data_IF_724813490122
#
_entry.id   IF_724813490122
#
_cell.length_a   1.000
_cell.length_b   1.000
_cell.length_c   1.000
_cell.angle_alpha   90.00
_cell.angle_beta   90.00
_cell.angle_gamma   90.00
#
_symmetry.space_group_name_H-M   'P 1'
#
loop_
_entity.id
_entity.type
_entity.pdbx_description
1 polymer ?
#
# COMPACT_ATOMS: atom_id res chain seq x y z
N UNK A 1 -12.62 24.63 0.25
CA UNK A 1 -10.81 24.26 0.21
C UNK A 1 -10.69 24.97 -0.84
N UNK A 2 -9.57 25.52 -1.11
CA UNK A 2 -9.52 26.42 -2.55
C UNK A 2 -8.31 25.61 -3.20
N UNK A 3 -8.66 25.66 -4.42
CA UNK A 3 -7.72 25.52 -5.68
C UNK A 3 -6.62 26.72 -6.08
N UNK A 4 -5.41 26.07 -6.55
CA UNK A 4 -4.53 27.17 -7.07
C UNK A 4 -4.41 26.82 -8.73
N UNK A 5 -5.20 27.36 -9.26
CA UNK A 5 -4.83 27.29 -10.65
C UNK A 5 -3.83 27.87 -11.78
N UNK A 6 -4.16 29.46 -11.49
CA UNK A 6 -3.57 30.50 -12.39
C UNK A 6 -3.44 31.35 -11.83
N UNK A 7 -1.96 32.23 -12.20
CA UNK A 7 -1.54 33.79 -11.44
C UNK A 7 -1.99 34.50 -12.87
N UNK A 8 -2.90 35.78 -12.69
CA UNK A 8 -2.97 36.64 -13.24
C UNK A 8 -1.94 37.49 -13.24
N UNK A 9 -1.59 38.37 -14.49
CA UNK A 9 -0.29 39.21 -14.86
C UNK A 9 -1.13 40.27 -15.79
N UNK A 10 -0.48 41.54 -16.19
CA UNK A 10 -0.61 42.45 -16.87
C UNK A 10 -0.86 42.08 -18.72
N UNK A 11 -0.27 40.61 -19.12
CA UNK A 11 -0.43 39.93 -20.30
C UNK A 11 -1.64 39.15 -20.14
N UNK A 12 -2.12 38.52 -19.03
CA UNK A 12 -3.04 37.29 -19.58
C UNK A 12 -2.83 36.65 -18.09
N UNK A 13 -3.17 35.06 -18.20
CA UNK A 13 -2.84 34.39 -17.17
C UNK A 13 -1.84 33.45 -17.56
N UNK A 14 -1.16 33.05 -16.40
CA UNK A 14 -0.70 31.99 -16.52
C UNK A 14 -0.76 30.95 -15.71
N UNK A 15 0.06 29.60 -15.60
CA UNK A 15 0.05 29.14 -14.55
C UNK A 15 0.86 28.66 -13.23
N UNK A 16 0.26 28.60 -12.13
CA UNK A 16 0.92 29.25 -11.10
C UNK A 16 2.32 28.63 -11.05
N UNK A 17 3.29 28.82 -10.01
CA UNK A 17 4.84 28.11 -10.17
C UNK A 17 5.01 28.51 -8.78
N UNK A 18 4.66 27.65 -8.33
CA UNK A 18 5.22 27.25 -6.53
C UNK A 18 6.49 27.96 -6.12
N UNK A 19 7.24 27.99 -7.43
CA UNK A 19 8.74 28.52 -6.93
C UNK A 19 9.12 29.85 -7.11
N UNK A 20 8.27 30.33 -7.38
CA UNK A 20 8.01 32.02 -7.84
C UNK A 20 6.83 32.49 -7.44
N UNK A 21 5.80 32.09 -7.05
CA UNK A 21 4.13 32.87 -6.62
C UNK A 21 4.19 32.82 -5.31
N UNK A 22 5.13 32.33 -4.53
CA UNK A 22 4.83 32.31 -2.85
C UNK A 22 4.35 33.70 -2.21
N UNK A 23 4.91 35.14 -2.67
CA UNK A 23 4.45 36.33 -2.32
C UNK A 23 3.05 36.16 -2.87
N UNK A 24 2.46 36.39 -3.68
CA UNK A 24 1.22 36.23 -4.09
C UNK A 24 0.24 35.54 -3.44
N UNK A 25 0.59 33.94 -3.57
CA UNK A 25 -0.17 33.21 -2.55
C UNK A 25 -0.51 33.90 -1.38
N UNK A 26 0.28 34.00 -0.59
CA UNK A 26 0.84 35.08 0.88
C UNK A 26 -0.64 35.91 1.27
N UNK A 27 -0.30 36.87 0.08
CA UNK A 27 -1.30 37.92 0.00
C UNK A 27 -2.71 37.47 -0.06
N UNK A 28 -2.56 36.23 -0.96
CA UNK A 28 -4.25 35.94 -0.73
C UNK A 28 -4.87 34.45 0.44
N UNK A 29 -3.74 34.16 1.08
CA UNK A 29 -3.77 33.23 1.98
C UNK A 29 -4.34 34.11 3.25
N UNK A 30 -3.64 35.25 3.23
CA UNK A 30 -4.05 36.34 4.57
C UNK A 30 -5.71 37.30 4.18
N UNK A 31 -6.20 37.11 2.77
CA UNK A 31 -7.12 38.07 2.18
C UNK A 31 -8.38 36.57 2.56
N UNK A 32 -8.17 35.46 2.39
CA UNK A 32 -9.02 34.22 2.88
C UNK A 32 -8.80 33.94 4.52
N UNK A 33 -8.11 34.09 5.21
CA UNK A 33 -8.41 34.11 6.78
C UNK A 33 -8.01 32.14 6.91
N UNK A 34 -7.72 32.12 7.92
CA UNK A 34 -7.98 30.83 8.66
C UNK A 34 -6.97 29.28 7.88
N UNK A 35 -6.86 29.62 7.24
CA UNK A 35 -5.88 28.64 6.82
C UNK A 35 -5.15 27.69 7.20
N UNK A 36 -5.48 26.11 7.33
CA UNK A 36 -4.49 25.41 8.59
C UNK A 36 -3.95 24.93 7.55
N UNK A 37 -3.87 24.44 6.28
CA UNK A 37 -3.41 23.35 5.62
C UNK A 37 -2.66 23.64 4.23
N UNK A 38 -1.71 24.08 4.02
CA UNK A 38 -1.43 24.34 2.46
C UNK A 38 -0.85 22.41 1.55
N UNK A 39 -1.64 22.52 0.79
CA UNK A 39 -0.66 20.99 -0.23
C UNK A 39 -0.08 21.69 -1.16
N UNK A 40 1.31 20.33 -1.99
CA UNK A 40 1.66 20.96 -2.88
C UNK A 40 1.73 19.35 -3.57
N UNK A 41 0.85 19.31 -4.78
CA UNK A 41 1.37 17.66 -5.19
C UNK A 41 1.60 18.20 -6.66
N UNK A 42 3.19 17.51 -7.25
CA UNK A 42 3.47 17.06 -6.26
C UNK A 42 4.97 18.31 -5.73
N UNK A 43 5.52 18.38 -4.69
CA UNK A 43 6.24 19.26 -4.15
C UNK A 43 7.64 19.33 -4.64
N UNK A 44 8.12 18.38 -5.34
CA UNK A 44 8.83 18.91 -6.32
C UNK A 44 8.46 19.91 -7.51
N UNK A 45 7.43 20.34 -7.61
CA UNK A 45 6.80 21.28 -8.28
C UNK A 45 7.37 22.88 -7.91
N UNK A 46 7.73 22.94 -6.62
CA UNK A 46 8.28 24.05 -5.87
C UNK A 46 9.41 24.29 -5.92
N UNK A 47 10.22 23.44 -6.91
CA UNK A 47 11.92 23.64 -6.96
C UNK A 47 12.05 24.15 -8.71
N UNK A 48 12.56 25.17 -8.90
CA UNK A 48 13.01 25.68 -10.24
C UNK A 48 13.99 25.23 -10.46
N UNK A 49 14.93 24.52 -9.78
CA UNK A 49 16.31 23.30 -9.98
C UNK A 49 16.65 21.82 -10.52
N UNK A 50 17.76 21.60 -9.94
CA UNK A 50 17.77 20.21 -10.02
C UNK A 50 17.37 19.51 -8.93
N UNK A 51 16.57 19.08 -8.65
CA UNK A 51 15.99 18.48 -7.44
C UNK A 51 16.76 17.06 -6.70
N UNK A 52 17.58 16.94 -7.70
CA UNK A 52 18.69 15.96 -7.04
C UNK A 52 19.96 16.58 -6.49
N UNK A 53 19.96 18.36 -6.27
CA UNK A 53 20.95 18.95 -5.95
C UNK A 53 20.16 19.22 -4.40
N UNK A 54 21.12 18.95 -3.22
CA UNK A 54 20.35 19.30 -2.15
C UNK A 54 19.87 20.48 -0.99
N UNK A 55 21.71 21.08 -2.21
CA UNK A 55 21.12 22.73 -1.52
C UNK A 55 20.25 23.37 -2.48
N UNK A 56 19.77 23.13 -3.43
CA UNK A 56 18.98 23.25 -4.50
C UNK A 56 17.31 23.34 -3.98
N UNK A 57 17.27 22.12 -3.36
CA UNK A 57 15.94 21.83 -2.88
C UNK A 57 15.43 22.39 -1.76
N UNK A 58 16.56 22.28 -1.13
CA UNK A 58 16.45 23.40 0.20
C UNK A 58 15.80 24.85 0.17
N UNK A 59 16.98 25.51 -0.68
CA UNK A 59 16.49 27.01 -1.34
C UNK A 59 15.31 26.97 -2.29
N UNK A 60 14.79 26.08 -3.00
CA UNK A 60 13.49 25.71 -3.56
C UNK A 60 12.60 26.12 -2.12
N UNK A 61 12.24 24.86 -1.62
CA UNK A 61 11.21 24.92 -0.15
C UNK A 61 11.11 25.67 0.85
N UNK A 62 12.36 26.85 0.96
CA UNK A 62 12.07 27.62 1.98
C UNK A 62 11.42 28.74 1.98
N UNK A 63 11.09 29.53 0.68
CA UNK A 63 9.60 30.44 0.65
C UNK A 63 8.39 29.72 0.99
N UNK A 64 7.95 28.88 0.85
CA UNK A 64 7.14 27.78 0.88
C UNK A 64 6.97 27.45 2.70
N UNK A 65 8.04 26.86 3.26
CA UNK A 65 7.64 26.80 4.20
C UNK A 65 7.91 27.83 5.47
N UNK A 66 8.85 29.13 4.80
CA UNK A 66 8.43 30.86 5.86
C UNK A 66 6.94 30.91 5.28
N UNK A 67 6.47 31.08 4.55
CA UNK A 67 5.13 31.66 4.30
C UNK A 67 4.13 30.61 5.30
N UNK A 68 4.12 29.07 5.19
CA UNK A 68 3.29 28.17 6.32
C UNK A 68 3.87 28.33 7.55
N UNK A 69 4.85 28.71 7.95
CA UNK A 69 5.24 29.16 9.68
C UNK A 69 4.71 30.82 9.51
N UNK A 70 4.43 31.74 8.86
CA UNK A 70 3.74 32.99 9.32
C UNK A 70 2.37 33.01 8.92
N UNK A 71 2.19 32.16 8.24
CA UNK A 71 0.31 31.86 8.55
C UNK A 71 -0.35 31.30 9.67
N UNK A 72 0.88 30.06 10.05
CA UNK A 72 0.36 29.61 11.16
C UNK A 72 -0.65 27.82 10.75
N UNK A 73 -0.02 27.45 9.66
CA UNK A 73 -0.45 26.73 8.83
C UNK A 73 0.43 25.60 8.86
N UNK A 74 0.29 24.01 8.44
CA UNK A 74 0.72 23.05 8.30
C UNK A 74 1.13 23.10 6.60
N UNK A 75 2.11 23.05 6.30
CA UNK A 75 2.90 22.51 4.90
C UNK A 75 3.22 20.86 4.24
N UNK A 76 1.80 20.34 3.76
CA UNK A 76 1.94 19.18 3.27
C UNK A 76 2.50 18.77 1.78
N UNK A 77 3.57 18.18 1.46
CA UNK A 77 4.04 18.04 0.31
C UNK A 77 4.09 16.46 0.02
N UNK A 78 3.38 16.40 -1.16
CA UNK A 78 3.26 15.29 -2.02
C UNK A 78 4.27 14.34 -2.86
N UNK A 79 4.88 13.38 -2.77
CA UNK A 79 5.91 12.99 -3.99
C UNK A 79 6.05 11.44 -4.07
N UNK A 80 6.57 11.17 -4.95
CA UNK A 80 6.93 9.57 -5.15
C UNK A 80 8.24 9.14 -5.14
N UNK A 81 8.53 7.69 -4.57
CA UNK A 81 10.04 7.61 -4.45
C UNK A 81 10.47 7.19 -5.85
N UNK A 82 11.81 8.10 -5.76
CA UNK A 82 12.75 7.55 -6.90
C UNK A 82 12.40 5.85 -7.16
N UNK A 83 12.74 5.41 -8.75
CA UNK A 83 12.78 4.01 -8.96
C UNK A 83 14.03 3.45 -9.06
N UNK A 84 14.13 2.22 -9.05
CA UNK A 84 15.95 1.66 -8.39
C UNK A 84 15.89 2.12 -7.05
N UNK A 85 15.41 2.34 -5.71
CA UNK A 85 15.45 2.22 -4.72
C UNK A 85 14.89 1.92 -3.70
N UNK A 86 14.12 0.54 -4.32
CA UNK A 86 13.87 -0.40 -3.29
C UNK A 86 14.88 -0.99 -2.46
N UNK A 87 14.34 -1.46 -1.02
CA UNK A 87 15.42 -2.09 -0.06
C UNK A 87 16.37 -0.78 0.96
N UNK A 88 16.18 0.24 0.24
CA UNK A 88 16.89 1.28 1.19
C UNK A 88 16.14 2.37 1.99
N UNK A 89 16.59 2.85 2.37
CA UNK A 89 15.87 3.55 3.97
C UNK A 89 14.61 4.57 2.95
N UNK A 90 13.52 4.48 3.67
CA UNK A 90 12.06 5.16 3.04
C UNK A 90 12.73 6.66 2.99
N UNK A 91 13.16 7.34 3.44
CA UNK A 91 13.45 8.57 3.85
C UNK A 91 14.70 9.30 2.45
N UNK A 92 15.69 8.28 2.22
CA UNK A 92 16.63 8.22 1.15
C UNK A 92 15.94 8.01 -0.42
N UNK A 93 14.94 7.73 -0.37
CA UNK A 93 14.38 7.15 -1.52
C UNK A 93 13.14 8.21 -1.93
N UNK A 94 12.80 9.49 -1.36
CA UNK A 94 12.20 10.65 -1.79
C UNK A 94 12.70 11.26 -2.85
N UNK A 95 12.10 11.33 -3.98
CA UNK A 95 12.77 11.77 -5.42
C UNK A 95 14.57 11.82 -5.32
N UNK A 96 15.02 10.83 -4.66
CA UNK A 96 16.39 10.80 -4.89
C UNK A 96 17.52 11.34 -4.08
N UNK A 97 16.46 12.62 -3.60
CA UNK A 97 17.31 13.41 -2.41
C UNK A 97 17.08 13.72 -1.38
N UNK A 98 18.25 13.13 -0.15
CA UNK A 98 17.71 13.34 1.52
C UNK A 98 17.40 14.44 1.25
N UNK A 99 17.74 15.80 1.22
CA UNK A 99 17.07 17.22 1.01
C UNK A 99 15.51 16.89 1.68
N UNK A 100 14.78 16.86 0.85
CA UNK A 100 13.23 16.38 1.07
C UNK A 100 12.76 15.79 2.47
N UNK A 101 13.55 14.73 2.92
CA UNK A 101 13.08 13.98 4.23
C UNK A 101 13.79 15.07 5.13
N UNK A 102 15.01 15.61 5.08
CA UNK A 102 15.95 16.06 5.87
C UNK A 102 15.15 17.41 6.31
N UNK A 103 14.40 18.25 5.73
CA UNK A 103 13.68 19.40 5.62
C UNK A 103 12.43 19.20 6.35
N UNK A 104 11.94 17.67 6.08
CA UNK A 104 10.41 17.28 6.61
C UNK A 104 10.66 16.85 8.34
N UNK A 105 9.43 17.91 9.25
CA UNK A 105 9.21 17.03 10.41
C UNK A 105 8.68 15.78 10.69
N UNK A 106 7.79 15.18 9.60
CA UNK A 106 7.25 13.57 9.36
C UNK A 106 7.17 13.58 8.18
N UNK A 107 7.47 12.43 8.11
CA UNK A 107 7.67 11.28 6.84
C UNK A 107 6.70 9.99 6.52
N UNK A 108 5.99 10.60 5.59
CA UNK A 108 4.79 9.74 5.87
C UNK A 108 4.60 8.68 4.34
N UNK A 109 4.30 7.48 4.38
CA UNK A 109 4.72 6.67 3.29
C UNK A 109 3.46 5.67 3.41
N UNK A 110 2.82 5.81 1.55
CA UNK A 110 2.09 4.82 1.63
C UNK A 110 2.25 3.57 0.39
N UNK A 111 2.53 2.26 0.82
CA UNK A 111 2.75 1.55 0.04
C UNK A 111 2.22 0.60 -0.04
N UNK A 112 1.84 0.03 -1.32
CA UNK A 112 1.25 -1.78 -1.98
C UNK A 112 2.47 -2.45 -1.18
N UNK A 113 1.56 -3.44 -0.32
CA UNK A 113 2.30 -4.71 -0.55
C UNK A 113 1.49 -5.57 -1.64
N UNK A 114 2.88 -6.07 -1.87
CA UNK A 114 2.33 -7.51 -2.82
C UNK A 114 2.07 -8.49 -2.90
N UNK A 115 1.59 -8.68 -1.58
CA UNK A 115 0.60 -10.07 -0.85
C UNK A 115 -0.55 -9.63 -0.96
N UNK A 116 -1.41 -10.74 -1.37
CA UNK A 116 -2.78 -10.95 -1.12
C UNK A 116 -2.80 -11.41 0.63
N UNK A 117 -3.51 -10.65 1.08
CA UNK A 117 -3.98 -11.34 2.42
C UNK A 117 -4.78 -12.62 1.98
N UNK A 118 -5.12 -13.51 3.53
CA UNK A 118 -5.81 -14.82 3.55
C UNK A 118 -7.13 -14.09 2.33
N UNK A 119 -7.66 -13.52 2.44
CA UNK A 119 -8.88 -13.00 1.86
C UNK A 119 -8.52 -12.77 0.03
N UNK A 120 -7.66 -12.64 -0.52
CA UNK A 120 -6.96 -12.18 -1.58
C UNK A 120 -7.04 -10.61 -1.93
N UNK A 121 -7.19 -9.98 -0.77
CA UNK A 121 -7.00 -8.48 -1.19
C UNK A 121 -5.57 -7.97 -1.09
N UNK A 122 -5.26 -6.64 -2.21
CA UNK A 122 -4.33 -6.13 -2.00
C UNK A 122 -3.94 -5.38 -0.58
N UNK A 123 -3.12 -5.54 0.33
CA UNK A 123 -2.75 -5.28 1.62
C UNK A 123 -1.71 -4.01 0.84
N UNK A 124 -2.23 -2.44 1.63
CA UNK A 124 -1.78 -1.39 1.54
C UNK A 124 -1.03 -0.70 3.16
N UNK A 125 -0.22 -0.76 3.15
CA UNK A 125 0.45 -0.07 3.89
C UNK A 125 0.93 1.61 4.19
N UNK A 126 0.36 2.67 5.17
CA UNK A 126 0.35 3.43 5.54
C UNK A 126 1.55 4.12 7.03
N UNK A 127 2.56 3.92 6.27
CA UNK A 127 3.81 3.76 7.76
C UNK A 127 4.54 5.28 7.76
N UNK A 128 4.95 5.49 9.14
CA UNK A 128 5.67 6.60 9.87
C UNK A 128 6.85 6.44 9.25
N UNK A 129 7.71 6.88 8.11
CA UNK A 129 9.35 6.50 7.68
C UNK A 129 10.14 8.06 8.68
N UNK A 130 9.54 8.91 9.27
CA UNK A 130 10.14 9.84 10.30
C UNK A 130 9.22 10.37 10.67
N UNK A 131 9.91 10.68 12.32
CA UNK A 131 8.41 11.61 13.47
C UNK A 131 10.01 12.21 14.23
N UNK A 132 9.78 14.01 13.92
CA UNK A 132 10.81 14.70 15.07
C UNK A 132 9.66 15.56 15.61
N UNK A 133 8.59 14.86 15.96
CA UNK A 133 7.43 15.70 17.02
C UNK A 133 6.72 14.93 17.83
N UNK A 134 6.86 13.30 17.55
CA UNK A 134 5.83 12.45 17.72
C UNK A 134 7.16 10.56 17.70
N UNK A 135 6.62 9.31 18.02
CA UNK A 135 6.81 8.07 17.77
C UNK A 135 7.19 8.27 16.03
N UNK A 136 8.33 7.52 15.47
CA UNK A 136 8.82 7.59 14.33
C UNK A 136 8.95 5.79 13.71
N UNK A 137 7.85 4.77 14.13
CA UNK A 137 7.65 3.94 13.50
C UNK A 137 6.43 3.55 13.64
N UNK A 138 5.91 2.26 12.80
CA UNK A 138 4.44 1.64 12.79
C UNK A 138 3.54 2.73 11.79
N UNK A 139 2.77 1.76 12.02
CA UNK A 139 1.70 2.47 11.08
C UNK A 139 0.30 1.83 11.18
N UNK A 140 -0.78 1.93 9.82
CA UNK A 140 -1.70 1.37 9.70
C UNK A 140 -1.93 0.37 7.99
N UNK A 141 -2.53 -0.24 8.08
CA UNK A 141 -2.90 -0.82 6.69
C UNK A 141 -4.59 -0.11 6.45
N UNK A 142 -4.05 -0.40 4.96
CA UNK A 142 -5.63 0.90 4.61
C UNK A 142 -5.54 -0.24 3.08
N UNK A 143 -7.60 0.37 2.84
CA UNK A 143 -7.62 -0.11 1.36
C UNK A 143 -8.29 0.61 0.63
N UNK A 144 -8.69 1.28 -0.58
CA UNK A 144 -9.13 1.74 -1.23
C UNK A 144 -10.40 1.32 -2.06
N UNK A 145 -11.73 2.00 -0.98
CA UNK A 145 -13.20 1.46 -1.81
C UNK A 145 -13.77 2.61 -2.45
N UNK A 146 -14.62 2.40 -3.51
CA UNK A 146 -15.41 3.43 -4.32
C UNK A 146 -16.58 2.61 -4.11
N UNK A 147 -17.57 3.62 -3.74
CA UNK A 147 -18.63 3.79 -3.94
C UNK A 147 -19.53 4.97 -4.06
N UNK A 148 -20.48 4.77 -4.58
CA UNK A 148 -21.89 5.85 -4.84
C UNK A 148 -21.98 6.96 -3.74
N UNK A 149 -21.77 7.92 -3.88
CA UNK A 149 -22.21 9.02 -2.68
C UNK A 149 -23.97 9.19 -2.78
N UNK A 150 -24.05 8.95 -1.13
CA UNK A 150 -25.02 8.56 -1.08
C UNK A 150 -25.99 9.85 -1.52
N UNK A 151 -25.78 11.33 -1.15
CA UNK A 151 -26.12 12.57 -1.32
C UNK A 151 -26.30 13.16 -3.08
N UNK A 152 -25.84 12.30 -3.86
CA UNK A 152 -25.32 12.36 -4.84
C UNK A 152 -25.28 11.19 -6.05
N UNK A 153 -26.51 10.45 -6.35
CA UNK A 153 -26.89 9.25 -7.54
C UNK A 153 -25.81 9.58 -8.49
N UNK A 154 -25.23 8.11 -9.48
CA UNK A 154 -24.54 8.50 -10.68
C UNK A 154 -22.83 9.12 -9.72
N UNK A 155 -22.82 9.79 -8.87
CA UNK A 155 -21.30 9.89 -8.25
C UNK A 155 -20.27 8.94 -7.83
N UNK A 156 -19.74 8.59 -8.24
CA UNK A 156 -18.91 7.64 -7.45
C UNK A 156 -17.56 7.97 -7.15
N UNK A 157 -17.39 8.08 -5.26
CA UNK A 157 -15.97 8.36 -4.90
C UNK A 157 -14.91 7.34 -4.45
N UNK A 158 -13.97 7.84 -4.48
CA UNK A 158 -13.24 7.16 -3.29
C UNK A 158 -13.13 7.54 -2.20
N UNK A 159 -12.88 6.42 -1.21
CA UNK A 159 -12.86 6.92 0.56
C UNK A 159 -11.50 5.41 0.81
N UNK A 160 -10.66 6.23 1.70
CA UNK A 160 -9.90 5.37 2.26
C UNK A 160 -10.77 4.33 3.33
N UNK A 161 -10.20 3.24 3.35
CA UNK A 161 -10.83 2.16 4.50
C UNK A 161 -9.76 1.76 5.63
N UNK A 162 -9.46 2.36 6.67
CA UNK A 162 -8.04 1.79 7.55
C UNK A 162 -8.38 0.69 8.15
N UNK A 163 -7.50 -0.31 8.33
CA UNK A 163 -7.12 -1.35 8.77
C UNK A 163 -6.53 -1.42 10.29
N UNK A 164 -6.28 -2.24 10.17
CA UNK A 164 -5.01 -2.82 11.69
C UNK A 164 -3.87 -1.69 11.87
N UNK A 165 -3.50 -1.45 13.10
CA UNK A 165 -2.12 -0.71 13.52
C UNK A 165 -0.92 -1.90 13.07
N UNK A 166 0.07 -1.43 12.25
CA UNK A 166 0.93 -2.34 12.30
C UNK A 166 1.72 -1.65 13.03
N UNK A 167 2.87 -2.55 13.80
CA UNK A 167 3.92 -2.09 14.42
C UNK A 167 5.36 -2.26 13.78
N UNK A 168 6.49 -2.11 14.21
CA UNK A 168 8.04 -1.94 13.69
C UNK A 168 8.71 -0.68 12.75
N UNK A 169 9.54 -0.97 12.22
CA UNK A 169 10.46 0.08 11.38
C UNK A 169 10.04 0.35 10.05
N UNK A 170 9.33 1.52 9.87
CA UNK A 170 9.12 1.44 8.16
C UNK A 170 9.91 0.95 7.17
N UNK A 171 11.54 0.63 7.58
CA UNK A 171 12.36 0.48 6.52
C UNK A 171 11.90 -1.45 6.13
N UNK A 172 11.95 -2.15 7.41
CA UNK A 172 11.52 -2.99 7.63
C UNK A 172 9.96 -3.80 7.01
N UNK A 173 9.44 -2.86 7.38
CA UNK A 173 7.98 -3.08 6.56
C UNK A 173 7.82 -3.28 5.37
N UNK A 174 8.88 -2.07 4.91
CA UNK A 174 8.71 -1.55 3.27
C UNK A 174 9.56 -2.86 2.72
N UNK A 175 10.53 -3.18 3.28
CA UNK A 175 11.66 -4.40 2.49
C UNK A 175 10.35 -5.29 2.30
N UNK A 176 9.85 -5.56 3.45
CA UNK A 176 8.98 -7.13 3.55
C UNK A 176 7.76 -6.75 1.82
N UNK A 177 7.68 -5.47 1.82
CA UNK A 177 6.37 -5.34 0.46
C UNK A 177 7.44 -4.87 -0.53
N UNK A 178 8.74 -4.46 -0.31
CA UNK A 178 9.28 -4.26 -1.79
C UNK A 178 10.19 -5.70 -2.24
N UNK A 179 10.38 -6.46 -1.09
CA UNK A 179 10.83 -7.99 -1.54
C UNK A 179 10.18 -8.94 -2.88
N UNK A 180 9.53 -8.04 -3.40
CA UNK A 180 8.54 -8.81 -4.46
C UNK A 180 9.12 -7.93 -5.83
N UNK A 181 9.79 -6.79 -5.40
CA UNK A 181 10.06 -6.03 -6.93
C UNK A 181 11.87 -6.03 -7.09
N UNK A 182 12.23 -7.49 -7.09
CA UNK A 182 13.38 -7.54 -8.01
C UNK A 182 13.17 -8.36 -9.57
N UNK A 183 12.35 -7.60 -10.04
CA UNK A 183 11.92 -7.30 -11.32
C UNK A 183 13.01 -6.50 -12.14
N UNK A 184 14.73 -6.36 -11.22
CA UNK A 184 15.54 -5.88 -12.21
C UNK A 184 15.95 -6.97 -13.39
N UNK A 185 15.68 -6.92 -14.37
CA UNK A 185 16.04 -7.86 -15.68
C UNK A 185 15.62 -9.87 -15.41
N UNK A 186 14.95 -9.96 -14.48
CA UNK A 186 14.48 -11.06 -14.52
C UNK A 186 12.71 -11.09 -14.87
N UNK A 187 12.63 -12.00 -16.35
CA UNK A 187 11.03 -11.94 -16.85
C UNK A 187 9.59 -11.74 -15.96
N UNK A 188 8.70 -11.68 -16.27
CA UNK A 188 7.39 -11.88 -15.20
C UNK A 188 7.32 -13.44 -14.55
N UNK A 189 6.60 -13.21 -13.14
CA UNK A 189 6.56 -14.59 -12.63
C UNK A 189 5.32 -15.34 -13.87
N UNK A 190 4.33 -14.41 -14.98
CA UNK A 190 3.97 -15.00 -15.26
C UNK A 190 4.53 -16.19 -16.30
N UNK A 191 5.78 -15.32 -16.86
CA UNK A 191 6.73 -16.17 -17.68
C UNK A 191 7.64 -17.17 -17.10
N UNK A 192 7.68 -16.72 -15.92
CA UNK A 192 9.14 -18.03 -15.33
C UNK A 192 8.04 -19.06 -15.11
N UNK A 193 6.43 -18.88 -14.95
CA UNK A 193 5.85 -19.88 -14.42
C UNK A 193 5.73 -20.92 -15.81
N UNK A 194 5.61 -20.05 -16.86
CA UNK A 194 5.34 -20.94 -18.41
C UNK A 194 6.82 -21.66 -18.79
N UNK A 195 7.69 -20.97 -18.39
CA UNK A 195 9.06 -21.33 -18.25
C UNK A 195 9.62 -22.62 -17.82
N UNK A 196 9.01 -22.94 -16.78
CA UNK A 196 9.50 -23.99 -15.58
C UNK A 196 8.51 -25.18 -15.74
N UNK A 197 7.14 -24.69 -16.32
CA UNK A 197 6.42 -25.73 -17.00
C UNK A 197 6.74 -26.49 -17.98
N UNK A 198 6.98 -25.50 -19.51
CA UNK A 198 8.03 -26.18 -20.15
C UNK A 198 8.95 -26.74 -19.99
N UNK A 199 10.27 -26.62 -19.30
CA UNK A 199 10.63 -26.97 -18.67
C UNK A 199 10.70 -28.60 -17.86
N UNK A 200 9.85 -28.77 -17.24
CA UNK A 200 9.52 -30.02 -16.79
C UNK A 200 8.29 -30.94 -17.48
N UNK A 201 8.04 -30.27 -18.72
CA UNK A 201 6.96 -30.96 -19.52
C UNK A 201 7.49 -32.46 -19.56
N UNK A 202 8.79 -32.56 -20.05
CA UNK A 202 9.20 -34.12 -20.58
C UNK A 202 9.84 -34.98 -19.21
N UNK A 203 9.35 -34.30 -17.86
CA UNK A 203 10.09 -34.96 -16.78
C UNK A 203 10.74 -34.47 -15.83
N UNK A 204 10.97 -34.94 -14.49
CA UNK A 204 11.40 -34.46 -13.09
C UNK A 204 13.11 -33.88 -13.85
N UNK A 205 13.11 -32.60 -13.52
CA UNK A 205 14.98 -32.02 -13.66
C UNK A 205 15.42 -32.07 -12.14
N UNK A 206 16.84 -31.82 -12.21
CA UNK A 206 18.14 -31.60 -11.43
C UNK A 206 17.39 -29.96 -10.84
N UNK A 207 17.81 -29.89 -9.54
CA UNK A 207 17.23 -28.54 -9.24
C UNK A 207 18.48 -27.22 -10.03
N UNK A 208 20.21 -28.54 -9.97
CA UNK A 208 21.23 -27.61 -10.37
C UNK A 208 21.01 -27.26 -12.45
N UNK A 209 20.09 -28.12 -12.77
CA UNK A 209 19.61 -28.18 -14.20
C UNK A 209 19.03 -27.05 -14.43
N UNK A 210 17.64 -27.25 -13.88
CA UNK A 210 16.73 -26.21 -13.62
C UNK A 210 17.47 -24.74 -13.24
N UNK A 211 18.34 -24.07 -12.13
CA UNK A 211 18.99 -23.02 -11.74
C UNK A 211 19.92 -22.93 -13.47
N UNK A 212 20.64 -23.80 -13.87
CA UNK A 212 21.39 -23.22 -15.03
C UNK A 212 20.53 -22.82 -16.10
N UNK A 213 19.11 -23.80 -16.34
CA UNK A 213 18.83 -23.23 -17.56
C UNK A 213 18.12 -21.70 -17.30
N UNK A 214 17.72 -21.98 -16.48
CA UNK A 214 16.75 -20.24 -15.77
C UNK A 214 17.89 -19.08 -15.98
N UNK A 215 19.18 -19.29 -15.62
CA UNK A 215 19.82 -18.60 -15.42
C UNK A 215 20.43 -18.19 -16.42
N UNK A 216 20.31 -19.19 -17.72
CA UNK A 216 20.55 -18.81 -19.00
C UNK A 216 19.32 -18.29 -20.39
N UNK A 217 18.11 -18.20 -19.46
CA UNK A 217 16.97 -17.57 -19.40
C UNK A 217 16.62 -15.87 -19.53
N UNK A 218 17.49 -16.14 -18.62
CA UNK A 218 17.67 -14.50 -18.09
C UNK A 218 16.87 -14.18 -16.61
N UNK A 219 16.40 -15.62 -16.23
CA UNK A 219 15.63 -15.48 -14.65
C UNK A 219 16.53 -15.73 -13.48
N UNK A 220 16.11 -14.47 -12.40
CA UNK A 220 16.46 -14.30 -11.08
C UNK A 220 16.08 -15.86 -10.38
N UNK A 221 16.91 -16.40 -9.65
CA UNK A 221 16.69 -18.30 -9.06
C UNK A 221 15.38 -17.75 -8.28
N UNK A 222 15.14 -16.46 -7.35
CA UNK A 222 14.27 -15.99 -6.32
C UNK A 222 12.85 -16.05 -7.41
N UNK A 223 12.81 -15.49 -8.89
CA UNK A 223 11.63 -15.69 -9.44
C UNK A 223 11.11 -17.33 -9.95
N UNK A 224 12.13 -17.95 -9.81
CA UNK A 224 12.06 -19.71 -10.43
C UNK A 224 11.56 -20.12 -9.03
N UNK A 225 12.05 -19.94 -7.90
CA UNK A 225 11.61 -20.63 -6.79
C UNK A 225 9.74 -20.36 -6.58
N UNK A 226 9.79 -18.73 -6.95
CA UNK A 226 8.50 -18.55 -6.75
C UNK A 226 7.63 -19.26 -7.86
N UNK A 227 8.10 -19.48 -8.95
CA UNK A 227 6.96 -20.24 -9.65
C UNK A 227 6.97 -21.60 -9.69
N UNK A 228 7.72 -22.36 -9.02
CA UNK A 228 7.81 -23.46 -8.24
C UNK A 228 6.94 -23.81 -7.44
N UNK A 229 6.73 -22.92 -6.51
CA UNK A 229 5.47 -22.69 -4.90
C UNK A 229 4.37 -22.55 -5.90
N UNK A 230 4.36 -21.90 -6.83
CA UNK A 230 2.96 -21.49 -6.99
C UNK A 230 2.59 -22.63 -8.59
N UNK A 231 3.53 -23.49 -8.85
CA UNK A 231 3.15 -24.40 -9.83
C UNK A 231 3.05 -26.35 -9.13
N UNK A 232 3.38 -25.63 -8.10
CA UNK A 232 3.10 -26.95 -6.97
C UNK A 232 4.03 -28.36 -7.48
N UNK A 233 5.50 -27.47 -7.53
CA UNK A 233 6.17 -28.52 -8.13
C UNK A 233 7.26 -28.69 -6.61
N UNK A 234 7.58 -29.95 -6.83
CA UNK A 234 7.86 -30.44 -5.31
C UNK A 234 9.54 -30.59 -5.95
N UNK A 235 10.30 -30.43 -5.04
CA UNK A 235 11.91 -30.87 -4.47
C UNK A 235 11.82 -32.18 -3.76
N UNK A 236 12.21 -33.16 -4.54
CA UNK A 236 12.36 -34.44 -4.09
C UNK A 236 14.09 -35.13 -3.96
N UNK A 237 14.57 -35.39 -2.80
CA UNK A 237 15.94 -35.68 -2.69
C UNK A 237 15.86 -37.29 -3.83
N UNK A 238 16.87 -36.99 -4.24
CA UNK A 238 17.17 -38.01 -5.47
C UNK A 238 18.28 -39.34 -4.56
N UNK A 239 17.86 -39.19 -3.25
CA UNK A 239 18.44 -40.15 -2.88
C UNK A 239 19.68 -39.60 -1.68
N UNK A 240 20.46 -40.79 -0.63
CA UNK A 240 21.52 -40.15 0.89
C UNK A 240 22.19 -39.58 -0.26
N UNK A 241 22.74 -39.34 -1.26
CA UNK A 241 24.42 -38.88 -2.18
C UNK A 241 23.51 -37.77 -3.44
N UNK A 242 22.62 -37.79 -3.41
CA UNK A 242 21.56 -37.61 -4.44
C UNK A 242 21.36 -35.89 -4.89
N UNK A 243 21.21 -35.54 -5.41
CA UNK A 243 20.82 -33.96 -5.94
C UNK A 243 19.48 -33.56 -5.41
N UNK A 244 18.76 -32.50 -5.60
CA UNK A 244 17.31 -31.88 -5.54
C UNK A 244 16.51 -32.41 -6.67
N UNK A 245 15.66 -33.09 -6.84
CA UNK A 245 15.08 -33.25 -8.13
C UNK A 245 13.61 -32.74 -8.22
N UNK A 246 13.31 -32.06 -9.34
CA UNK A 246 11.89 -30.92 -9.21
C UNK A 246 11.32 -31.87 -10.04
N UNK A 247 9.65 -32.09 -9.48
CA UNK A 247 8.78 -32.82 -10.68
C UNK A 247 7.32 -32.53 -10.14
N UNK A 248 6.39 -32.37 -11.07
CA UNK A 248 5.15 -32.03 -10.83
C UNK A 248 4.66 -33.17 -9.87
N UNK A 249 4.01 -32.95 -9.30
CA UNK A 249 2.99 -33.86 -8.18
C UNK A 249 2.22 -34.96 -9.19
N UNK A 250 2.65 -35.93 -9.17
CA UNK A 250 1.64 -36.87 -10.09
C UNK A 250 0.39 -36.83 -8.84
N UNK A 251 -0.44 -36.75 -9.19
CA UNK A 251 -1.35 -37.27 -8.50
C UNK A 251 -1.50 -38.83 -9.10
N UNK A 252 -1.04 -39.13 -8.43
CA UNK A 252 -0.75 -41.14 -8.18
C UNK A 252 -2.28 -41.68 -7.50
N UNK A 253 -3.00 -42.00 -8.12
CA UNK A 253 -4.73 -42.89 -7.27
C UNK A 253 -3.75 -43.71 -6.89
N UNK A 254 -2.65 -44.25 -5.41
CA UNK A 254 -2.53 -45.29 -4.99
C UNK A 254 -4.04 -45.83 -4.42
N UNK A 255 -4.81 -46.31 -5.14
CA UNK A 255 -5.53 -47.57 -4.94
C UNK A 255 -6.41 -47.84 -6.28
N UNK A 256 -6.54 -48.82 -6.34
CA UNK A 256 -7.54 -49.31 -7.78
C UNK A 256 -9.17 -49.75 -7.34
N UNK A 257 -8.96 -49.40 -5.82
CA UNK A 257 -10.76 -50.38 -5.56
C UNK A 257 -11.92 -49.28 -5.31
N UNK A 258 -11.10 -48.02 -5.72
CA UNK A 258 -12.08 -47.09 -4.40
C UNK A 258 -13.13 -46.39 -6.40
N UNK A 259 -13.22 -46.78 -7.56
CA UNK A 259 -13.40 -46.57 -8.35
C UNK A 259 -14.82 -47.28 -8.79
N UNK A 260 -16.02 -47.24 -7.57
CA UNK A 260 -17.06 -47.56 -7.51
C UNK A 260 -18.10 -46.83 -6.86
N UNK A 261 -18.88 -45.70 -7.45
CA UNK A 261 -20.26 -44.83 -7.34
C UNK A 261 -20.53 -45.64 -6.55
N UNK A 262 -20.53 -45.88 -5.46
CA UNK A 262 -21.92 -46.91 -4.60
C UNK A 262 -22.71 -45.75 -4.51
N UNK A 263 -23.54 -44.98 -5.34
CA UNK A 263 -25.61 -44.94 -5.04
C UNK A 263 -25.56 -44.42 -6.27
N UNK A 264 -26.36 -45.10 -7.33
CA UNK A 264 -27.31 -44.89 -7.71
C UNK A 264 -28.26 -45.78 -7.09
N UNK A 265 -29.15 -44.85 -7.07
CA UNK A 265 -30.72 -45.68 -6.79
C UNK A 265 -31.73 -45.25 -7.77
N UNK A 266 -32.22 -45.76 -8.77
CA UNK A 266 -33.17 -45.33 -9.47
C UNK A 266 -34.33 -46.59 -8.69
N UNK A 267 -35.91 -45.69 -8.58
CA UNK A 267 -37.11 -46.56 -8.76
C UNK A 267 -37.51 -46.11 -7.51
N UNK A 268 -38.62 -45.50 -7.62
CA UNK A 268 -39.58 -45.52 -7.04
C UNK A 268 -40.16 -44.55 -6.15
N UNK A 269 -41.01 -43.21 -6.56
CA UNK A 269 -41.80 -42.84 -5.23
C UNK A 269 -43.19 -43.06 -5.00
N UNK A 270 -44.04 -43.23 -4.49
CA UNK A 270 -45.29 -42.16 -4.27
C UNK A 270 -45.30 -41.80 -3.34
N UNK A 271 -45.75 -40.08 -3.47
CA UNK A 271 -47.11 -39.52 -2.20
C UNK A 271 -46.56 -39.55 -0.71
N UNK A 272 -46.78 -38.34 -0.38
CA UNK A 272 -48.18 -37.29 -0.50
C UNK A 272 -47.99 -35.60 0.25
N UNK A 273 -48.59 -34.56 -0.21
CA UNK A 273 -49.03 -33.46 -0.01
C UNK A 273 -48.91 -33.32 1.81
N UNK A 274 -48.78 -32.10 2.38
CA UNK A 274 -49.23 -31.06 3.15
C UNK A 274 -48.41 -30.15 3.43
N UNK A 275 -49.44 -28.84 3.77
CA UNK A 275 -48.52 -27.16 3.80
C UNK A 275 -49.04 -27.47 5.68
N UNK A 276 -47.97 -27.00 6.39
CA UNK A 276 -48.59 -25.80 7.15
C UNK A 276 -47.51 -25.17 8.50
N UNK A 277 -47.64 -24.27 8.17
CA UNK A 277 -46.69 -22.78 8.78
C UNK A 277 -46.04 -22.55 9.78
N UNK A 278 -44.71 -21.85 10.37
CA UNK A 278 -44.96 -21.57 11.49
C UNK A 278 -43.46 -21.65 12.05
N UNK A 279 -42.43 -21.10 12.08
CA UNK A 279 -41.61 -20.08 12.86
C UNK A 279 -40.62 -19.00 12.04
N UNK A 280 -41.66 -17.64 12.16
CA UNK A 280 -40.74 -16.35 12.00
C UNK A 280 -39.77 -16.65 13.52
N UNK A 281 -39.21 -15.75 14.10
CA UNK A 281 -38.75 -14.73 15.19
C UNK A 281 -37.69 -15.56 15.59
N UNK A 282 -36.36 -14.78 15.31
CA UNK A 282 -35.19 -14.40 16.51
C UNK A 282 -33.82 -13.58 15.87
N UNK A 283 -34.31 -12.14 16.11
CA UNK A 283 -32.99 -11.63 16.71
C UNK A 283 -32.32 -10.32 15.24
N UNK A 284 -33.67 -9.45 14.56
CA UNK A 284 -33.02 -8.56 14.45
C UNK A 284 -33.42 -7.58 15.23
N UNK A 285 -31.90 -6.97 16.10
CA UNK A 285 -31.56 -5.28 16.98
C UNK A 285 -30.67 -5.73 17.74
N UNK A 286 -29.47 -4.79 17.59
CA UNK A 286 -28.62 -4.12 18.35
C UNK A 286 -27.61 -2.76 17.73
N UNK A 287 -28.54 -2.33 17.35
CA UNK A 287 -27.48 -0.59 17.87
C UNK A 287 -26.49 -0.27 17.16
N UNK A 288 -26.54 0.87 16.23
CA UNK A 288 -26.83 2.21 16.52
C UNK A 288 -26.27 2.82 17.70
N UNK A 289 -25.01 3.01 17.79
CA UNK A 289 -24.35 3.85 18.97
C UNK A 289 -23.46 5.01 17.92
N UNK A 290 -24.55 5.85 18.47
CA UNK A 290 -24.04 7.64 18.11
C UNK A 290 -23.40 7.94 19.34
N UNK A 291 -22.05 8.57 19.20
CA UNK A 291 -21.55 8.92 19.68
C UNK A 291 -21.94 10.25 20.47
N UNK A 292 -22.27 10.20 21.30
CA UNK A 292 -22.47 11.69 21.89
C UNK A 292 -21.93 11.60 22.48
N UNK A 293 -20.95 12.66 22.94
CA UNK A 293 -19.62 12.63 24.02
C UNK A 293 -18.94 14.09 23.94
N UNK A 294 -19.75 15.05 24.08
CA UNK A 294 -19.00 16.25 23.83
C UNK A 294 -18.44 16.30 25.52
N UNK A 295 -17.23 16.44 25.61
CA UNK A 295 -16.46 17.42 26.64
C UNK A 295 -16.04 19.14 26.46
N UNK A 296 -17.14 19.52 27.90
CA UNK A 296 -16.93 20.95 27.89
C UNK A 296 -16.12 21.70 28.55
N UNK A 297 -15.66 22.32 27.94
CA UNK A 297 -14.23 23.49 27.77
C UNK A 297 -14.02 23.84 29.01
N UNK A 298 -15.05 23.95 29.97
CA UNK A 298 -14.55 24.20 31.22
C UNK A 298 -13.97 23.08 32.36
N UNK A 299 -14.13 21.93 31.95
CA UNK A 299 -13.10 20.70 33.26
C UNK A 299 -12.35 19.94 33.03
N UNK A 300 -11.68 20.39 31.58
CA UNK A 300 -10.35 20.30 31.18
C UNK A 300 -9.58 21.56 32.21
N UNK A 301 -9.90 22.17 32.16
CA UNK A 301 -8.41 23.33 32.74
C UNK A 301 -8.69 23.60 34.55
N UNK A 302 -9.34 22.90 35.21
CA UNK A 302 -9.38 22.57 36.84
C UNK A 302 -8.47 21.15 36.94
N UNK A 303 -8.21 20.53 36.43
CA UNK A 303 -7.56 19.07 36.48
C UNK A 303 -5.77 19.64 36.31
N UNK A 304 -5.84 20.51 35.36
CA UNK A 304 -4.05 21.20 35.24
C UNK A 304 -3.31 22.09 36.23
N UNK A 305 -3.97 22.47 37.13
CA UNK A 305 -3.99 23.47 38.05
C UNK A 305 -3.15 22.79 39.45
N UNK A 306 -4.03 21.70 39.94
CA UNK A 306 -3.96 20.92 41.45
C UNK A 306 -2.68 19.80 41.51
N UNK A 307 -1.67 19.36 40.52
CA UNK A 307 -0.64 18.22 40.18
C UNK A 307 0.28 19.09 41.06
N UNK A 308 0.88 20.13 41.60
CA UNK A 308 2.01 20.15 42.30
C UNK A 308 1.81 20.05 43.77
N UNK A 309 1.89 19.42 44.34
CA UNK A 309 2.98 19.39 45.78
C UNK A 309 3.06 17.60 46.58
N UNK A 310 3.36 17.10 46.38
CA UNK A 310 4.52 16.33 47.62
C UNK A 310 5.19 14.99 47.05
#
# INVERSE_FOLDING_TARGET
>A
MYFVSDVREDGGRRAFDPAKDTEVLGRKLAEIGGVRLLIVDPIVSAISGDSHKNAEVRRGLQPLANLAAEMGCALLGITHFSKGTGGRDPVERLTGSLAFGALARVVLVAAKHQAEGEDGRTVRLFLRAKSNIGPDDGGFEYDLHQSELQSHPGLFASSVLWGNTVEGAARELLATADARDDDGEGGTLADAKRFLADLLADGPMSASAVKRDADGAGYSWATIRRAQKALGIQAIKAGMKGGWEWSYSRRRSENPEDAQQKRLSTFGNPEHLRRSDEAEAFAERAAIMEFEGGIERSEAEQRATNGGRR
#
